data_IF_078416482174
#
_entry.id   IF_078416482174
#
_cell.length_a   1.000
_cell.length_b   1.000
_cell.length_c   1.000
_cell.angle_alpha   90.00
_cell.angle_beta   90.00
_cell.angle_gamma   90.00
#
_symmetry.space_group_name_H-M   'P 1'
#
loop_
_entity.id
_entity.type
_entity.pdbx_description
1 polymer ?
#
# COMPACT_ATOMS: atom_id res chain seq x y z
N UNK A 1 -3.27 -1.17 -12.92
CA UNK A 1 -3.62 -0.61 -11.53
C UNK A 1 -4.26 0.74 -11.23
N UNK A 2 -5.07 0.50 -10.35
CA UNK A 2 -5.45 2.10 -9.91
C UNK A 2 -4.85 2.72 -9.01
N UNK A 3 -4.88 4.12 -8.89
CA UNK A 3 -4.16 4.75 -8.30
C UNK A 3 -4.80 5.96 -7.16
N UNK A 4 -5.36 6.59 -6.26
CA UNK A 4 -6.15 7.89 -5.69
C UNK A 4 -5.33 9.05 -5.87
N UNK A 5 -6.62 9.65 -6.54
CA UNK A 5 -6.42 11.21 -6.77
C UNK A 5 -5.50 11.77 -6.28
N UNK A 6 -4.09 12.60 -6.59
CA UNK A 6 -3.21 13.20 -6.28
C UNK A 6 -1.92 12.42 -5.58
N UNK A 7 -2.25 11.04 -5.28
CA UNK A 7 -1.31 10.73 -4.73
C UNK A 7 -0.33 9.67 -5.66
N UNK A 8 0.68 9.09 -5.74
CA UNK A 8 1.29 7.85 -6.10
C UNK A 8 1.99 8.88 -7.68
N UNK A 9 2.26 10.12 -7.07
CA UNK A 9 3.27 10.57 -9.06
C UNK A 9 4.20 10.09 -9.12
N UNK A 10 5.09 9.32 -8.28
CA UNK A 10 6.46 8.27 -8.71
C UNK A 10 5.50 7.00 -9.74
N UNK A 11 4.29 6.54 -9.66
CA UNK A 11 4.18 5.14 -10.07
C UNK A 11 3.67 6.23 -11.27
N UNK A 12 2.65 7.49 -11.42
CA UNK A 12 2.45 8.08 -12.65
C UNK A 12 3.24 8.17 -14.12
N UNK A 13 4.91 8.69 -13.13
CA UNK A 13 5.77 9.10 -13.67
C UNK A 13 6.07 7.78 -15.06
N UNK A 14 6.05 6.71 -14.59
CA UNK A 14 6.28 5.52 -14.90
C UNK A 14 5.15 4.73 -15.78
N UNK A 15 4.11 5.03 -15.69
CA UNK A 15 2.92 4.49 -16.31
C UNK A 15 3.58 4.60 -18.19
N UNK A 16 2.60 3.71 -19.02
CA UNK A 16 2.72 3.90 -20.17
C UNK A 16 1.35 4.81 -20.38
N UNK A 17 0.25 4.50 -20.05
CA UNK A 17 -0.89 5.15 -20.07
C UNK A 17 -1.25 5.24 -18.91
N UNK A 18 -2.54 6.20 -18.48
CA UNK A 18 -2.68 6.59 -17.41
C UNK A 18 -4.48 7.22 -17.76
N UNK A 19 -5.41 6.57 -17.65
CA UNK A 19 -6.72 6.64 -17.69
C UNK A 19 -7.38 7.39 -16.68
N UNK A 20 -8.45 8.49 -16.83
CA UNK A 20 -9.15 8.92 -15.44
C UNK A 20 -10.30 7.72 -15.32
N UNK A 21 -10.56 7.94 -14.10
CA UNK A 21 -11.50 6.91 -14.13
C UNK A 21 -12.46 7.85 -12.46
N UNK A 22 -13.74 7.53 -12.16
CA UNK A 22 -14.58 8.10 -10.80
C UNK A 22 -13.35 7.58 -9.68
N UNK A 23 -12.86 6.29 -10.03
CA UNK A 23 -12.05 6.27 -8.23
C UNK A 23 -10.70 6.20 -7.95
N UNK A 24 -10.27 7.13 -9.17
CA UNK A 24 -8.96 7.50 -9.20
C UNK A 24 -8.24 7.19 -10.75
N UNK A 25 -7.20 6.96 -11.00
CA UNK A 25 -5.99 6.86 -12.40
C UNK A 25 -6.05 5.38 -12.12
N UNK A 26 -6.46 4.60 -13.66
CA UNK A 26 -5.44 3.62 -13.98
C UNK A 26 -4.77 3.58 -14.64
N UNK A 27 -3.83 2.96 -14.12
CA UNK A 27 -1.81 2.94 -14.66
C UNK A 27 -2.09 1.60 -15.37
N UNK A 28 -1.46 1.62 -16.54
CA UNK A 28 -1.04 0.66 -17.29
C UNK A 28 1.15 0.57 -17.21
N UNK A 29 1.55 -0.17 -16.68
CA UNK A 29 3.03 -0.39 -16.17
C UNK A 29 3.48 -1.28 -17.09
N UNK A 30 4.80 -1.25 -17.62
CA UNK A 30 5.43 -2.16 -17.95
C UNK A 30 6.63 -2.60 -16.35
N UNK A 31 6.45 -4.16 -16.69
CA UNK A 31 7.41 -4.36 -15.26
C UNK A 31 8.38 -5.66 -16.13
N UNK A 32 8.94 -6.29 -15.41
CA UNK A 32 10.11 -7.14 -16.08
C UNK A 32 9.75 -8.80 -15.02
N UNK A 33 9.68 -8.15 -14.32
CA UNK A 33 9.43 -9.42 -12.72
C UNK A 33 8.15 -8.92 -11.66
N UNK A 34 7.23 -9.62 -11.54
CA UNK A 34 6.16 -9.55 -10.82
C UNK A 34 6.56 -8.77 -9.35
N UNK A 35 7.62 -9.91 -8.75
CA UNK A 35 8.21 -9.47 -7.05
C UNK A 35 9.00 -8.16 -6.78
N UNK A 36 9.79 -7.77 -7.91
CA UNK A 36 10.70 -6.63 -8.31
C UNK A 36 9.66 -5.49 -7.84
N UNK A 37 8.45 -5.36 -8.72
CA UNK A 37 7.06 -4.56 -9.24
C UNK A 37 6.48 -4.44 -7.86
N UNK A 38 6.03 -5.48 -7.10
CA UNK A 38 5.81 -5.26 -5.47
C UNK A 38 6.70 -5.21 -4.79
N UNK A 39 7.72 -5.08 -4.71
CA UNK A 39 8.36 -4.40 -3.39
C UNK A 39 8.47 -2.81 -3.71
N UNK A 40 8.53 -2.17 -4.95
CA UNK A 40 8.43 -0.67 -4.92
C UNK A 40 6.92 -0.60 -4.67
N UNK A 41 5.40 -1.08 -5.50
CA UNK A 41 4.61 -0.49 -4.91
C UNK A 41 4.03 -0.79 -3.55
N UNK A 42 4.70 -2.18 -2.71
CA UNK A 42 4.07 -1.77 -1.17
C UNK A 42 4.42 -0.41 -0.64
N UNK A 43 5.90 0.36 -1.05
CA UNK A 43 5.43 1.69 -0.42
C UNK A 43 5.01 2.98 -0.05
N UNK A 44 3.79 2.62 -1.45
CA UNK A 44 2.65 3.00 -1.37
C UNK A 44 1.28 3.49 -0.50
N UNK A 45 1.35 2.15 -0.11
CA UNK A 45 0.55 1.37 0.56
C UNK A 45 -1.15 1.16 0.12
N UNK A 46 -2.06 1.97 0.72
CA UNK A 46 -3.40 1.80 0.45
C UNK A 46 -3.72 3.18 -0.80
N UNK A 47 -2.86 3.60 -1.23
CA UNK A 47 -2.75 4.72 -1.97
C UNK A 47 -2.72 4.11 -3.68
N UNK A 48 -2.28 2.91 -3.95
CA UNK A 48 -2.10 2.12 -4.79
C UNK A 48 -2.83 0.71 -5.05
N UNK A 49 -3.67 0.59 -5.78
CA UNK A 49 -4.33 -0.72 -5.62
C UNK A 49 -3.85 -1.94 -7.54
N UNK A 50 -3.03 -2.51 -7.07
CA UNK A 50 -3.33 -3.41 -8.43
C UNK A 50 -4.42 -4.18 -8.78
N UNK A 51 -5.50 -4.36 -10.25
CA UNK A 51 -6.39 -4.27 -10.88
C UNK A 51 -5.40 -5.49 -11.00
N UNK A 52 -4.80 -5.84 -12.40
CA UNK A 52 -4.19 -6.99 -13.11
C UNK A 52 -3.00 -7.05 -13.36
N UNK A 53 -1.79 -7.67 -13.44
CA UNK A 53 -2.29 -9.76 -13.48
C UNK A 53 -2.19 -9.46 -11.74
N UNK A 54 -3.21 -10.69 -11.57
CA UNK A 54 -2.90 -11.94 -10.56
C UNK A 54 -1.60 -12.35 -9.66
N UNK A 55 -0.58 -12.27 -10.66
CA UNK A 55 0.45 -12.70 -10.12
C UNK A 55 1.24 -11.27 -9.50
N UNK A 56 1.18 -10.28 -9.82
CA UNK A 56 1.38 -8.98 -9.14
C UNK A 56 0.97 -8.96 -8.25
N UNK A 57 -0.35 -8.85 -8.00
CA UNK A 57 -1.18 -8.81 -6.97
C UNK A 57 -0.98 -10.27 -5.25
N UNK A 58 -0.47 -11.15 -5.90
CA UNK A 58 -0.29 -11.85 -4.83
C UNK A 58 1.20 -11.55 -3.98
N UNK A 59 2.27 -11.59 -5.44
CA UNK A 59 3.63 -10.68 -4.86
C UNK A 59 3.32 -9.85 -3.88
N UNK A 60 2.53 -8.93 -4.10
CA UNK A 60 2.23 -7.24 -2.89
C UNK A 60 1.01 -8.26 -2.04
N UNK A 61 0.28 -8.77 -1.71
CA UNK A 61 -0.08 -9.93 -0.49
C UNK A 61 1.06 -10.49 0.45
N UNK A 62 2.03 -10.80 -0.42
CA UNK A 62 3.01 -11.97 0.59
C UNK A 62 3.79 -10.87 0.36
N UNK A 63 4.19 -10.08 0.36
CA UNK A 63 5.28 -9.30 0.88
C UNK A 63 4.52 -7.98 2.09
N UNK A 64 3.63 -7.73 1.96
CA UNK A 64 2.81 -6.72 3.47
C UNK A 64 2.55 -7.89 3.91
N UNK A 65 2.22 -8.97 3.84
CA UNK A 65 2.11 -10.15 4.99
C UNK A 65 3.54 -10.79 5.68
N UNK A 66 4.48 -10.55 4.95
CA UNK A 66 6.25 -10.82 5.65
C UNK A 66 6.21 -9.48 6.60
N UNK A 67 6.12 -8.33 6.04
CA UNK A 67 6.25 -6.96 6.66
C UNK A 67 5.20 -6.94 8.08
N UNK A 68 4.04 -7.43 7.95
CA UNK A 68 3.31 -7.21 9.15
C UNK A 68 3.58 -8.27 9.95
N UNK A 69 4.21 -9.06 9.84
CA UNK A 69 4.80 -10.59 10.63
C UNK A 69 5.86 -10.09 11.12
N UNK A 70 6.68 -9.14 10.29
CA UNK A 70 7.85 -8.69 11.25
C UNK A 70 7.43 -7.33 12.11
N UNK A 71 6.96 -7.04 11.57
CA UNK A 71 6.26 -5.70 12.46
C UNK A 71 6.02 -6.03 13.87
N UNK A 72 5.29 -7.34 13.66
CA UNK A 72 4.48 -8.08 15.04
C UNK A 72 5.98 -8.72 15.86
N UNK A 73 7.00 -9.16 14.84
CA UNK A 73 7.74 -9.62 15.68
C UNK A 73 8.44 -8.62 16.48
N UNK A 74 8.95 -7.14 15.95
CA UNK A 74 9.66 -6.13 16.54
C UNK A 74 8.97 -5.55 17.51
N UNK A 75 7.36 -5.87 18.01
CA UNK A 75 6.68 -5.42 18.56
C UNK A 75 7.05 -5.64 19.88
N UNK A 76 7.52 -4.65 20.75
CA UNK A 76 8.02 -5.02 22.10
C UNK A 76 6.85 -5.57 22.73
N UNK A 77 6.45 -6.63 23.63
CA UNK A 77 4.88 -7.41 24.29
C UNK A 77 5.39 -6.26 25.09
N UNK A 78 3.89 -5.18 25.34
CA UNK A 78 3.72 -4.20 26.35
C UNK A 78 3.16 -2.79 25.60
N UNK A 79 3.65 -2.11 24.35
CA UNK A 79 3.43 -0.87 24.48
C UNK A 79 2.34 -0.90 23.43
N UNK A 80 0.93 -1.50 24.12
CA UNK A 80 -0.45 -0.60 23.40
C UNK A 80 -0.49 0.75 24.32
N UNK A 81 -0.32 1.44 23.09
CA UNK A 81 -0.48 2.78 23.56
C UNK A 81 -2.26 3.01 23.52
N UNK A 82 -2.54 2.76 24.75
CA UNK A 82 -4.32 3.56 24.96
C UNK A 82 -4.80 4.61 24.75
N UNK A 83 -4.79 4.95 23.56
CA UNK A 83 -5.33 6.41 23.09
C UNK A 83 -6.70 6.69 22.90
N UNK A 84 -7.32 5.51 24.41
CA UNK A 84 -8.79 5.98 24.75
C UNK A 84 -9.18 6.04 26.02
N UNK A 85 -8.51 6.91 26.85
CA UNK A 85 -8.79 7.22 27.92
C UNK A 85 -9.06 8.48 28.23
N UNK A 86 -10.52 8.53 28.11
CA UNK A 86 -11.49 9.60 28.18
C UNK A 86 -10.91 10.70 29.42
N UNK A 87 -10.48 11.69 29.13
CA UNK A 87 -10.11 12.97 30.41
C UNK A 87 -11.27 13.09 31.52
N UNK A 88 -11.05 12.26 32.48
CA UNK A 88 -11.96 12.28 33.38
C UNK A 88 -11.97 14.28 34.35
N UNK A 89 -12.68 15.21 33.85
CA UNK A 89 -12.96 15.92 34.28
C UNK A 89 -13.50 16.03 35.77
N UNK A 90 -12.28 16.38 36.99
CA UNK A 90 -12.71 16.50 38.18
C UNK A 90 -13.91 17.67 38.42
N UNK A 91 -14.98 17.93 38.82
CA UNK A 91 -15.88 18.80 39.19
C UNK A 91 -15.70 18.94 40.71
#
# INVERSE_FOLDING_TARGET
>A
LLARPGRAAGVRRWAEQVEASADGDILTLRYAEPHGLAAWLVRYGTDVHVLEPAEVRDAIVCRLRDMAGMAEKLAVPGERVDADRPAEVAA
#
